data_IF_027608591038
#
_entry.id   IF_027608591038
#
_cell.length_a   1.000
_cell.length_b   1.000
_cell.length_c   1.000
_cell.angle_alpha   90.00
_cell.angle_beta   90.00
_cell.angle_gamma   90.00
#
_symmetry.space_group_name_H-M   'P 1'
#
loop_
_entity.id
_entity.type
_entity.pdbx_description
1 polymer ?
#
# COMPACT_ATOMS: atom_id res chain seq x y z
N UNK A 1 16.55 36.20 31.25
CA UNK A 1 17.70 36.87 31.07
C UNK A 1 18.52 36.31 31.85
N UNK A 2 19.90 35.88 31.67
CA UNK A 2 20.99 35.57 32.66
C UNK A 2 22.13 35.53 31.55
N UNK A 3 22.95 36.59 31.96
CA UNK A 3 24.27 36.78 31.17
C UNK A 3 25.02 36.01 30.68
N UNK A 4 25.27 35.39 29.92
CA UNK A 4 26.70 34.99 29.46
C UNK A 4 27.75 35.77 29.61
N UNK A 5 28.03 36.76 30.56
CA UNK A 5 29.71 37.80 30.44
C UNK A 5 30.88 36.36 30.76
N UNK A 6 31.40 36.88 29.40
CA UNK A 6 32.90 35.94 29.40
C UNK A 6 33.86 36.49 30.55
N UNK A 7 34.61 34.97 30.37
CA UNK A 7 35.69 34.51 31.35
C UNK A 7 37.14 34.79 29.60
N UNK A 8 38.03 35.42 29.61
CA UNK A 8 38.90 35.62 28.81
C UNK A 8 40.31 35.62 29.23
N UNK A 9 41.34 35.18 29.54
CA UNK A 9 42.25 35.05 29.33
C UNK A 9 43.29 33.81 29.57
N UNK A 10 43.88 33.66 28.59
CA UNK A 10 45.52 32.56 28.66
C UNK A 10 44.88 31.09 27.86
N UNK A 11 45.86 31.02 26.99
CA UNK A 11 46.15 29.44 26.41
C UNK A 11 44.94 29.28 25.16
N UNK A 12 45.57 29.74 24.07
CA UNK A 12 44.53 29.79 22.62
C UNK A 12 44.43 27.72 22.27
N UNK A 13 45.03 26.91 22.27
CA UNK A 13 44.57 25.44 21.63
C UNK A 13 43.69 24.64 22.31
N UNK A 14 43.12 24.77 23.50
CA UNK A 14 42.67 24.24 24.22
C UNK A 14 40.95 24.35 24.19
N UNK A 15 41.07 26.10 23.81
CA UNK A 15 39.94 26.81 23.85
C UNK A 15 38.93 27.00 22.85
N UNK A 16 39.46 26.12 21.24
CA UNK A 16 38.62 25.31 20.10
C UNK A 16 38.00 23.91 20.70
N UNK A 17 38.53 23.05 21.37
CA UNK A 17 37.97 22.23 21.46
C UNK A 17 37.10 22.07 22.77
N UNK A 18 37.08 22.91 23.92
CA UNK A 18 35.98 22.91 24.59
C UNK A 18 34.84 23.98 24.46
N UNK A 19 35.01 24.95 23.06
CA UNK A 19 34.05 25.13 22.29
C UNK A 19 32.69 24.79 21.74
N UNK A 20 34.21 23.92 20.91
CA UNK A 20 33.08 22.89 20.16
C UNK A 20 32.35 21.79 21.03
N UNK A 21 32.81 21.36 21.99
CA UNK A 21 31.95 20.61 22.86
C UNK A 21 31.12 21.20 23.76
N UNK A 22 30.82 22.59 24.11
CA UNK A 22 30.07 23.47 24.34
C UNK A 22 28.58 23.52 23.14
N UNK A 23 28.98 24.11 22.04
CA UNK A 23 28.11 24.15 21.17
C UNK A 23 27.34 22.82 20.81
N UNK A 24 28.31 21.88 20.66
CA UNK A 24 27.41 20.24 21.16
C UNK A 24 26.56 20.13 22.22
N UNK A 25 27.02 20.56 23.43
CA UNK A 25 26.29 20.00 24.50
C UNK A 25 24.85 20.86 24.20
N UNK A 26 25.13 22.42 24.00
CA UNK A 26 23.93 23.22 23.66
C UNK A 26 23.21 22.88 22.59
N UNK A 27 23.52 22.42 21.70
CA UNK A 27 22.68 21.27 20.55
C UNK A 27 21.89 19.96 21.04
N UNK A 28 22.11 19.31 22.21
CA UNK A 28 22.14 18.11 22.91
C UNK A 28 21.06 18.65 23.56
N UNK A 29 20.95 19.69 24.36
CA UNK A 29 20.31 20.17 25.24
C UNK A 29 18.79 20.32 24.91
N UNK A 30 18.58 20.98 23.32
CA UNK A 30 17.58 21.33 22.45
C UNK A 30 16.63 20.24 21.98
N UNK A 31 16.79 18.54 22.22
CA UNK A 31 16.33 17.29 21.73
C UNK A 31 15.40 16.74 22.85
N UNK A 32 15.47 17.29 24.23
CA UNK A 32 14.96 15.95 25.20
C UNK A 32 13.47 17.08 25.92
N UNK A 33 12.92 18.05 25.67
CA UNK A 33 12.19 19.53 25.99
C UNK A 33 10.77 19.82 25.17
N UNK A 34 10.57 18.34 24.58
CA UNK A 34 9.16 18.02 23.92
C UNK A 34 7.82 18.30 24.68
N UNK A 35 7.98 18.22 26.02
CA UNK A 35 7.34 18.50 27.32
C UNK A 35 6.84 20.08 27.57
N UNK A 36 7.77 20.93 27.17
CA UNK A 36 7.48 22.13 27.58
C UNK A 36 6.95 23.33 26.26
N UNK A 37 6.08 23.20 25.35
CA UNK A 37 5.46 23.47 23.95
C UNK A 37 4.32 24.21 24.02
N UNK A 38 4.05 24.48 25.68
CA UNK A 38 2.55 25.53 25.56
C UNK A 38 2.96 26.45 26.15
N UNK A 39 4.00 27.70 25.75
CA UNK A 39 4.09 28.66 26.27
C UNK A 39 4.27 29.81 25.33
N UNK A 40 3.28 31.14 25.39
CA UNK A 40 3.03 32.21 24.60
C UNK A 40 2.53 32.26 23.52
N UNK A 41 1.05 32.76 23.39
CA UNK A 41 0.28 33.28 22.57
C UNK A 41 0.18 34.94 23.27
N UNK A 42 0.71 35.74 22.69
CA UNK A 42 0.84 37.17 23.01
C UNK A 42 1.49 37.64 24.49
N UNK A 43 2.10 36.88 25.14
CA UNK A 43 2.78 37.11 26.02
C UNK A 43 2.16 37.17 27.28
N UNK A 44 0.99 36.02 27.63
CA UNK A 44 0.30 35.67 28.81
C UNK A 44 0.25 33.49 28.39
N UNK A 45 0.19 33.59 29.88
CA UNK A 45 0.10 32.39 30.33
C UNK A 45 -0.74 31.13 30.14
N UNK A 46 -1.28 30.34 28.94
CA UNK A 46 -2.30 29.47 28.29
C UNK A 46 -2.48 28.80 29.66
N UNK A 47 -4.15 28.77 29.50
CA UNK A 47 -4.75 27.83 30.76
C UNK A 47 -4.30 25.90 30.39
N UNK A 48 -4.16 25.25 31.65
CA UNK A 48 -4.34 23.66 31.27
C UNK A 48 -4.80 23.20 30.32
N UNK A 49 -6.07 23.42 30.33
CA UNK A 49 -7.03 23.22 29.23
C UNK A 49 -6.98 23.56 27.72
N UNK A 50 -6.29 24.81 27.83
CA UNK A 50 -6.07 25.57 25.97
C UNK A 50 -4.01 24.61 25.61
N UNK A 51 -3.73 24.30 26.49
CA UNK A 51 -2.61 23.73 26.66
C UNK A 51 -3.19 22.40 25.89
N UNK A 52 -4.03 21.59 26.81
CA UNK A 52 -4.42 20.35 26.19
C UNK A 52 -5.13 20.07 24.77
N UNK A 53 -5.96 20.87 24.46
CA UNK A 53 -6.70 21.16 23.06
C UNK A 53 -5.94 21.76 22.43
N UNK A 54 -4.89 22.26 22.81
CA UNK A 54 -3.58 22.72 21.35
C UNK A 54 -2.92 21.24 20.99
N UNK A 55 -2.53 20.39 22.09
CA UNK A 55 -1.85 19.54 21.72
C UNK A 55 -2.85 18.83 20.97
N UNK A 56 -4.17 18.37 21.60
CA UNK A 56 -4.97 17.66 20.60
C UNK A 56 -5.27 17.87 19.38
N UNK A 57 -5.28 19.33 19.03
CA UNK A 57 -5.37 19.63 17.81
C UNK A 57 -3.85 19.22 17.14
N UNK A 58 -2.61 19.38 17.27
CA UNK A 58 -1.45 18.98 16.92
C UNK A 58 -1.00 17.72 16.64
N UNK A 59 -1.58 17.18 17.82
CA UNK A 59 -1.42 15.54 17.40
C UNK A 59 -2.44 15.19 15.99
N UNK A 60 -3.78 16.09 15.86
CA UNK A 60 -4.63 15.62 14.56
C UNK A 60 -4.07 16.30 13.46
N UNK A 61 -3.16 17.46 13.54
CA UNK A 61 -3.11 17.31 12.31
C UNK A 61 -1.87 17.04 11.66
N UNK A 62 -0.80 16.11 12.55
CA UNK A 62 0.05 14.97 11.95
C UNK A 62 -0.30 13.80 11.93
N UNK A 63 -1.56 13.00 12.55
CA UNK A 63 -2.33 12.23 11.59
C UNK A 63 -2.44 12.94 10.24
N UNK A 64 -3.32 13.63 10.04
CA UNK A 64 -4.11 14.22 8.90
C UNK A 64 -2.46 14.45 7.68
N UNK A 65 -1.36 14.80 8.09
CA UNK A 65 0.06 14.96 7.58
C UNK A 65 0.23 13.19 7.16
N UNK A 66 0.43 12.60 8.10
CA UNK A 66 1.02 11.04 7.58
C UNK A 66 -0.05 10.22 6.90
N UNK A 67 -1.86 10.42 6.90
CA UNK A 67 -2.50 9.77 6.25
C UNK A 67 -1.98 10.39 4.73
N UNK A 68 -2.25 11.44 4.22
CA UNK A 68 -1.92 12.59 3.19
C UNK A 68 -0.43 12.15 2.63
N UNK A 69 0.58 11.69 3.60
CA UNK A 69 1.99 11.50 2.66
C UNK A 69 1.75 10.19 2.44
N UNK A 70 0.76 9.13 3.04
CA UNK A 70 0.35 7.89 3.01
C UNK A 70 -0.35 7.52 1.19
N UNK A 71 -1.38 8.46 1.17
CA UNK A 71 -2.39 8.40 0.18
C UNK A 71 -1.43 9.00 -0.99
N UNK A 72 -0.85 9.90 -0.98
CA UNK A 72 0.15 10.54 -2.28
C UNK A 72 0.89 9.39 -2.59
N UNK A 73 2.06 8.44 -1.32
CA UNK A 73 2.74 7.76 -1.53
C UNK A 73 1.82 6.30 -2.54
N UNK A 74 1.16 6.25 -2.11
CA UNK A 74 -0.15 5.03 -2.56
C UNK A 74 -0.30 5.07 -4.05
N UNK A 75 -0.47 6.84 -4.53
CA UNK A 75 -0.98 7.35 -5.70
C UNK A 75 -0.11 7.25 -6.76
N UNK A 76 1.20 7.45 -6.22
CA UNK A 76 2.47 7.32 -7.00
C UNK A 76 3.00 6.11 -7.20
N UNK A 77 2.75 5.03 -6.31
CA UNK A 77 2.67 4.08 -6.95
C UNK A 77 1.92 3.45 -7.94
N UNK A 78 1.26 3.39 -7.53
CA UNK A 78 -0.56 3.54 -8.18
C UNK A 78 -0.23 3.83 -9.77
N UNK A 79 0.46 4.84 -10.25
CA UNK A 79 0.77 5.46 -11.53
C UNK A 79 2.28 5.14 -12.05
N UNK A 80 3.15 4.79 -11.07
CA UNK A 80 4.22 3.58 -11.63
C UNK A 80 3.90 2.56 -11.86
N UNK A 81 3.20 1.93 -11.48
CA UNK A 81 2.58 0.63 -12.27
C UNK A 81 2.10 0.75 -13.49
N UNK A 82 0.84 1.41 -13.73
CA UNK A 82 0.15 1.75 -14.40
C UNK A 82 1.37 1.62 -15.93
N UNK A 83 2.20 2.87 -15.79
CA UNK A 83 2.98 3.42 -16.56
C UNK A 83 3.83 2.25 -17.06
N UNK A 84 4.71 0.49 -16.22
CA UNK A 84 5.59 -0.12 -16.26
C UNK A 84 4.29 -1.47 -17.28
N UNK A 85 2.76 -1.03 -16.77
CA UNK A 85 2.00 -1.87 -17.09
C UNK A 85 1.52 -1.20 -19.06
N UNK A 86 1.92 -0.35 -19.11
CA UNK A 86 1.53 0.32 -20.56
C UNK A 86 2.98 -0.27 -21.64
N UNK A 87 1.93 -0.97 -22.42
CA UNK A 87 2.84 -1.96 -23.32
C UNK A 87 2.76 -2.98 -23.37
N UNK A 88 2.54 -3.96 -22.23
CA UNK A 88 2.06 -5.35 -22.38
C UNK A 88 1.18 -5.77 -23.56
N UNK A 89 1.56 -6.70 -23.89
CA UNK A 89 0.92 -7.57 -24.53
C UNK A 89 0.03 -8.27 -23.90
N UNK A 90 -1.19 -8.39 -24.62
CA UNK A 90 -2.46 -9.00 -23.58
C UNK A 90 -3.01 -10.23 -24.44
N UNK A 91 -3.41 -11.23 -24.30
CA UNK A 91 -3.95 -11.83 -25.04
C UNK A 91 -5.53 -12.53 -24.69
N UNK A 92 -6.50 -12.91 -25.06
CA UNK A 92 -7.37 -13.39 -25.64
C UNK A 92 -7.08 -14.70 -25.08
N UNK A 93 -8.32 -15.36 -23.56
CA UNK A 93 -8.30 -16.60 -23.83
C UNK A 93 -9.06 -17.29 -24.18
N UNK A 94 -8.69 -18.54 -24.87
CA UNK A 94 -8.93 -19.59 -25.73
C UNK A 94 -10.68 -19.96 -24.50
N UNK A 95 -11.04 -20.99 -25.40
CA UNK A 95 -12.21 -21.89 -24.55
C UNK A 95 -11.84 -22.59 -23.22
N UNK A 96 -10.84 -23.60 -23.83
CA UNK A 96 -9.85 -24.70 -22.55
C UNK A 96 -9.34 -23.88 -21.62
N UNK A 97 -8.74 -22.45 -21.66
CA UNK A 97 -8.23 -21.72 -20.45
C UNK A 97 -9.20 -21.38 -19.85
N UNK A 98 -10.16 -20.95 -20.30
CA UNK A 98 -11.52 -20.55 -19.87
C UNK A 98 -12.47 -21.30 -18.86
N UNK A 99 -12.66 -22.76 -19.44
CA UNK A 99 -12.90 -23.53 -18.84
C UNK A 99 -12.41 -23.89 -17.76
N UNK A 100 -10.92 -23.95 -17.90
CA UNK A 100 -9.97 -24.86 -16.57
C UNK A 100 -10.02 -23.58 -15.79
N UNK A 101 -10.16 -22.21 -16.00
CA UNK A 101 -10.02 -21.30 -14.74
C UNK A 101 -11.42 -21.59 -14.24
N UNK A 102 -12.56 -21.45 -15.25
CA UNK A 102 -14.23 -21.26 -14.54
C UNK A 102 -14.22 -22.45 -13.90
N UNK A 103 -13.90 -23.84 -13.96
CA UNK A 103 -13.80 -24.70 -13.23
C UNK A 103 -13.49 -24.87 -11.88
N UNK A 104 -11.76 -23.98 -11.78
CA UNK A 104 -11.44 -23.81 -10.65
C UNK A 104 -12.32 -22.98 -9.49
N UNK A 105 -12.58 -21.67 -9.79
CA UNK A 105 -12.82 -20.76 -9.72
C UNK A 105 -14.25 -21.32 -8.57
N UNK A 106 -14.84 -22.01 -9.89
CA UNK A 106 -16.80 -22.70 -9.54
C UNK A 106 -16.63 -23.31 -8.02
N UNK A 107 -15.27 -24.30 -8.13
CA UNK A 107 -15.47 -24.97 -6.97
C UNK A 107 -15.22 -24.08 -5.79
N UNK A 108 -14.19 -22.92 -5.38
CA UNK A 108 -14.60 -22.01 -4.44
C UNK A 108 -15.57 -21.35 -4.24
N UNK A 109 -16.90 -21.53 -4.98
CA UNK A 109 -17.82 -20.87 -5.07
C UNK A 109 -18.72 -21.68 -4.35
N UNK A 110 -20.02 -20.52 -3.47
CA UNK A 110 -21.10 -21.22 -2.72
C UNK A 110 -22.21 -22.36 -3.38
N UNK A 111 -22.26 -21.40 -4.64
CA UNK A 111 -23.28 -21.76 -5.82
C UNK A 111 -22.56 -21.41 -7.11
N UNK A 112 -21.97 -23.25 -7.43
CA UNK A 112 -21.09 -23.04 -9.03
C UNK A 112 -21.74 -23.14 -10.04
N UNK A 113 -23.22 -23.39 -9.78
CA UNK A 113 -24.27 -23.46 -10.92
C UNK A 113 -24.33 -21.82 -11.37
N UNK A 114 -24.89 -21.38 -10.67
CA UNK A 114 -24.92 -19.64 -10.57
C UNK A 114 -23.60 -18.95 -11.23
N UNK A 115 -22.15 -19.51 -11.58
CA UNK A 115 -21.37 -18.40 -11.59
C UNK A 115 -21.51 -17.43 -12.94
N UNK A 116 -21.00 -16.68 -12.54
CA UNK A 116 -21.07 -15.05 -14.06
C UNK A 116 -19.74 -14.74 -13.90
N UNK A 117 -18.78 -15.11 -15.13
CA UNK A 117 -17.57 -13.93 -15.06
C UNK A 117 -17.74 -13.32 -16.57
N UNK A 118 -16.81 -12.57 -15.78
CA UNK A 118 -16.17 -11.29 -17.08
C UNK A 118 -14.58 -11.54 -16.98
N UNK A 119 -14.51 -11.92 -18.11
CA UNK A 119 -12.89 -11.99 -18.01
C UNK A 119 -11.66 -11.05 -18.79
N UNK A 120 -10.57 -11.14 -17.87
CA UNK A 120 -9.71 -10.30 -18.54
C UNK A 120 -8.93 -10.36 -19.77
N UNK A 121 -8.37 -9.84 -20.37
CA UNK A 121 -7.29 -10.28 -21.31
C UNK A 121 -6.13 -11.01 -20.37
N UNK A 122 -5.27 -12.38 -20.97
CA UNK A 122 -4.32 -12.96 -19.95
C UNK A 122 -2.82 -12.10 -20.37
N UNK A 123 -2.56 -11.71 -19.03
CA UNK A 123 -1.18 -10.76 -19.20
C UNK A 123 0.05 -11.35 -20.04
N UNK A 124 0.64 -10.49 -20.69
CA UNK A 124 1.81 -11.23 -21.71
C UNK A 124 3.13 -11.50 -20.55
N UNK A 125 3.08 -11.43 -19.09
CA UNK A 125 4.19 -11.27 -18.64
C UNK A 125 4.75 -12.83 -18.76
N UNK A 126 3.48 -14.17 -18.92
CA UNK A 126 4.20 -15.47 -19.72
C UNK A 126 3.22 -16.65 -20.53
N UNK A 127 2.28 -15.54 -20.88
CA UNK A 127 0.98 -16.56 -21.72
C UNK A 127 1.76 -17.96 -22.49
N UNK A 128 2.91 -17.49 -22.99
CA UNK A 128 3.42 -18.65 -23.73
C UNK A 128 4.74 -18.89 -23.44
N UNK A 129 5.13 -18.88 -22.09
CA UNK A 129 6.54 -19.22 -21.42
C UNK A 129 6.04 -20.59 -20.97
N UNK A 130 6.91 -21.74 -21.34
CA UNK A 130 7.28 -22.90 -20.58
C UNK A 130 7.42 -22.65 -19.00
N UNK A 131 7.00 -23.47 -18.28
CA UNK A 131 7.30 -23.07 -17.16
C UNK A 131 7.08 -21.97 -16.45
N UNK A 132 6.50 -21.27 -16.96
CA UNK A 132 5.39 -20.10 -16.26
C UNK A 132 4.97 -20.29 -15.23
N UNK A 133 4.79 -19.52 -13.89
CA UNK A 133 3.68 -19.48 -12.75
C UNK A 133 3.44 -17.89 -12.61
N UNK A 134 2.06 -17.84 -13.03
CA UNK A 134 1.24 -16.34 -12.41
C UNK A 134 0.30 -16.02 -12.84
N UNK A 135 -0.43 -15.04 -12.30
CA UNK A 135 -1.57 -14.85 -11.49
C UNK A 135 -2.63 -14.65 -12.92
N UNK A 136 -3.77 -15.30 -13.36
CA UNK A 136 -4.70 -14.67 -13.88
C UNK A 136 -5.57 -13.99 -13.22
N UNK A 137 -6.01 -12.98 -13.58
CA UNK A 137 -7.07 -11.93 -12.72
C UNK A 137 -8.52 -11.74 -13.60
N UNK A 138 -9.90 -11.92 -12.73
CA UNK A 138 -10.63 -12.01 -13.66
C UNK A 138 -12.48 -10.79 -12.23
N UNK A 139 -13.33 -11.29 -12.69
CA UNK A 139 -14.58 -10.56 -12.15
C UNK A 139 -15.30 -12.57 -11.61
N UNK A 140 -15.76 -12.51 -11.04
CA UNK A 140 -16.84 -13.73 -11.03
C UNK A 140 -18.11 -13.29 -9.75
N UNK A 141 -19.68 -13.57 -10.05
CA UNK A 141 -20.31 -12.66 -9.66
C UNK A 141 -21.32 -14.50 -9.40
N UNK A 142 -21.68 -14.66 -8.10
CA UNK A 142 -22.18 -16.20 -8.08
C UNK A 142 -23.37 -15.97 -6.71
N UNK A 143 -24.49 -16.48 -6.66
CA UNK A 143 -24.85 -16.03 -5.27
C UNK A 143 -24.88 -17.16 -4.41
N UNK A 144 -25.44 -16.08 -2.99
CA UNK A 144 -24.27 -16.49 -1.86
C UNK A 144 -25.79 -17.51 -1.01
N UNK A 145 -25.26 -18.05 0.00
CA UNK A 145 -26.13 -19.44 0.75
C UNK A 145 -27.62 -18.97 0.64
N UNK A 146 -27.87 -17.23 1.04
CA UNK A 146 -29.47 -16.94 0.76
C UNK A 146 -29.89 -16.70 -0.60
N UNK A 147 -29.38 -16.97 -1.58
CA UNK A 147 -29.71 -17.31 -2.99
C UNK A 147 -29.80 -15.83 -3.41
N UNK A 148 -29.07 -15.04 -3.09
CA UNK A 148 -28.75 -13.94 -3.66
C UNK A 148 -27.52 -13.53 -4.65
N UNK A 149 -27.32 -12.81 -5.30
CA UNK A 149 -26.01 -11.97 -6.05
C UNK A 149 -25.46 -10.73 -5.44
N UNK A 150 -24.32 -10.93 -4.97
CA UNK A 150 -24.12 -9.47 -4.25
C UNK A 150 -23.07 -8.69 -4.64
N UNK A 151 -22.65 -9.27 -5.78
CA UNK A 151 -22.03 -8.42 -6.80
C UNK A 151 -21.18 -8.96 -7.54
N UNK A 152 -20.24 -8.30 -8.54
CA UNK A 152 -18.32 -8.82 -8.95
C UNK A 152 -17.64 -8.93 -8.34
N UNK A 153 -17.43 -9.97 -7.69
CA UNK A 153 -15.55 -9.74 -6.71
C UNK A 153 -14.30 -10.37 -7.43
N UNK A 154 -13.53 -9.70 -7.43
CA UNK A 154 -12.29 -10.32 -7.85
C UNK A 154 -11.68 -11.59 -7.39
N UNK A 155 -11.16 -12.44 -8.75
CA UNK A 155 -10.35 -13.20 -8.19
C UNK A 155 -9.45 -13.77 -8.78
N UNK A 156 -8.35 -14.17 -7.90
CA UNK A 156 -6.69 -14.34 -8.72
C UNK A 156 -6.81 -15.85 -8.84
N UNK A 157 -6.33 -16.46 -10.17
CA UNK A 157 -6.27 -17.75 -10.18
C UNK A 157 -4.44 -18.10 -10.72
N UNK A 158 -3.84 -18.70 -10.02
CA UNK A 158 -2.44 -19.13 -10.01
C UNK A 158 -2.36 -20.04 -11.38
N UNK A 159 -2.00 -19.72 -12.61
CA UNK A 159 -1.70 -20.36 -13.43
C UNK A 159 -0.30 -20.92 -13.96
N UNK A 160 0.05 -22.25 -14.67
CA UNK A 160 1.52 -22.89 -14.90
C UNK A 160 1.68 -23.60 -16.11
N UNK A 161 2.16 -23.20 -16.50
CA UNK A 161 2.95 -23.89 -17.71
C UNK A 161 3.68 -25.31 -17.65
N UNK A 162 3.14 -25.78 -16.78
CA UNK A 162 4.31 -27.27 -16.57
C UNK A 162 3.77 -28.23 -17.53
N UNK A 163 4.25 -28.83 -18.68
CA UNK A 163 4.58 -29.99 -19.44
C UNK A 163 2.97 -30.06 -20.23
N UNK A 164 2.48 -31.14 -20.78
CA UNK A 164 1.40 -30.81 -21.71
C UNK A 164 0.40 -31.10 -21.21
N UNK A 165 -0.30 -30.78 -20.97
CA UNK A 165 -0.93 -29.35 -21.63
C UNK A 165 -0.30 -27.95 -20.89
N UNK A 166 -0.03 -27.29 -21.84
CA UNK A 166 0.91 -25.97 -21.62
C UNK A 166 0.23 -24.99 -20.62
N UNK A 167 -0.84 -25.28 -19.70
CA UNK A 167 -1.81 -24.39 -18.99
C UNK A 167 -2.87 -25.40 -17.91
N UNK A 168 -1.97 -25.07 -16.79
CA UNK A 168 -2.64 -25.69 -15.69
C UNK A 168 -3.19 -24.66 -14.76
N UNK A 169 -4.28 -24.59 -14.14
CA UNK A 169 -4.63 -23.76 -12.79
C UNK A 169 -4.30 -24.27 -11.74
N UNK A 170 -3.40 -23.92 -10.76
CA UNK A 170 -2.69 -24.61 -9.43
C UNK A 170 -3.91 -24.20 -8.11
N UNK A 171 -3.79 -23.02 -8.25
CA UNK A 171 -5.03 -22.78 -7.17
C UNK A 171 -5.99 -21.03 -7.67
N UNK A 172 -6.89 -21.16 -6.94
CA UNK A 172 -7.53 -20.34 -6.92
C UNK A 172 -7.75 -19.11 -5.40
N UNK A 173 -7.94 -18.37 -5.67
CA UNK A 173 -8.52 -17.04 -4.73
C UNK A 173 -9.48 -16.12 -4.82
N UNK A 174 -10.34 -16.16 -3.73
CA UNK A 174 -11.69 -14.94 -4.26
C UNK A 174 -10.77 -13.64 -3.39
N UNK A 175 -11.68 -12.66 -3.94
CA UNK A 175 -11.32 -11.20 -3.02
C UNK A 175 -12.69 -11.68 -1.79
N UNK A 176 -11.88 -11.70 -0.40
CA UNK A 176 -12.71 -11.25 0.16
C UNK A 176 -12.84 -9.90 0.81
N UNK A 177 -13.34 -9.28 1.87
CA UNK A 177 -13.23 -8.46 2.77
C UNK A 177 -12.09 -7.94 2.87
N UNK A 178 -11.20 -9.00 3.31
CA UNK A 178 -10.02 -9.17 4.48
C UNK A 178 -9.12 -9.25 3.96
N UNK A 179 -8.83 -9.85 2.64
CA UNK A 179 -7.58 -10.39 1.93
C UNK A 179 -7.39 -9.19 0.99
N UNK A 180 -6.44 -8.17 0.52
CA UNK A 180 -5.94 -7.64 0.19
C UNK A 180 -4.78 -8.31 -1.06
N UNK A 181 -4.65 -9.15 -1.00
CA UNK A 181 -3.49 -9.90 -1.52
C UNK A 181 -3.96 -10.26 -2.70
N UNK A 182 -5.76 -10.75 -3.31
CA UNK A 182 -6.06 -10.88 -4.49
C UNK A 182 -5.51 -9.54 -5.36
N UNK A 183 -6.05 -8.31 -4.91
CA UNK A 183 -6.00 -6.82 -5.35
C UNK A 183 -4.28 -7.03 -6.01
N UNK A 184 -3.11 -7.20 -4.67
CA UNK A 184 -1.78 -7.35 -4.77
C UNK A 184 -1.45 -8.17 -5.77
N UNK A 185 -1.84 -9.42 -5.93
CA UNK A 185 -1.25 -10.36 -6.95
C UNK A 185 -2.08 -9.83 -7.98
N UNK A 186 -3.13 -9.56 -8.61
CA UNK A 186 -3.27 -9.06 -9.92
C UNK A 186 -2.51 -7.59 -10.15
N UNK A 187 -2.40 -6.95 -9.51
CA UNK A 187 -1.97 -5.40 -9.89
C UNK A 187 -0.27 -6.12 -9.87
N UNK A 188 0.24 -6.63 -9.64
CA UNK A 188 1.51 -7.63 -9.95
C UNK A 188 1.92 -7.74 -11.58
N UNK A 189 0.29 -8.65 -11.74
CA UNK A 189 0.17 -9.29 -13.12
C UNK A 189 -0.06 -8.27 -14.45
N UNK A 190 -0.28 -6.84 -13.58
CA UNK A 190 -0.83 -5.72 -14.54
C UNK A 190 -2.14 -6.15 -14.85
N UNK A 191 -2.99 -5.88 -14.11
CA UNK A 191 -4.59 -6.45 -13.42
C UNK A 191 -4.88 -5.18 -12.87
N UNK A 192 -4.90 -3.96 -13.20
CA UNK A 192 -5.05 -2.80 -12.56
C UNK A 192 -6.19 -2.30 -12.58
N UNK A 193 -6.96 -2.37 -13.88
CA UNK A 193 -8.70 -2.11 -14.06
C UNK A 193 -9.58 -2.74 -14.52
N UNK A 194 -10.20 -2.97 -12.96
CA UNK A 194 -11.35 -4.51 -13.27
C UNK A 194 -12.64 -4.03 -14.34
N UNK A 195 -12.30 -2.82 -14.76
CA UNK A 195 -13.59 -2.11 -15.51
C UNK A 195 -13.63 -2.88 -17.00
N UNK A 196 -12.12 -3.26 -17.41
CA UNK A 196 -11.63 -3.83 -18.23
C UNK A 196 -11.89 -5.34 -18.93
N UNK A 197 -12.90 -5.58 -17.55
CA UNK A 197 -13.44 -7.28 -17.73
C UNK A 197 -14.59 -7.27 -18.71
N UNK A 198 -14.48 -8.04 -19.67
CA UNK A 198 -15.86 -8.25 -20.36
C UNK A 198 -16.72 -9.76 -20.16
#
# INVERSE_FOLDING_TARGET
MLECRAFNQGRENVKRIVMVLMIAACQMASAEDDLLNCKWENGELMSESACESQRYLQSDRERIRIEETVRQKEEEKTAKKRKECAGMSRKVLNNKERNAIAKAVKDALKDPDSAKFKWMKLSGKGANREGYVGYYCGLVNARNSYGGYTGYTPFAAMIGGFGTPKFEVIFVTLADNESDDVLENCAKECYTDFRLAN
#
